data_IF_993209770278
#
_entry.id   IF_993209770278
#
_cell.length_a   1.000
_cell.length_b   1.000
_cell.length_c   1.000
_cell.angle_alpha   90.00
_cell.angle_beta   90.00
_cell.angle_gamma   90.00
#
_symmetry.space_group_name_H-M   'P 1'
#
loop_
_entity.id
_entity.type
_entity.pdbx_description
1 polymer ?
#
# COMPACT_ATOMS: atom_id res chain seq x y z
N UNK A 1 -6.28 1.19 -69.80
CA UNK A 1 -5.03 1.88 -69.38
C UNK A 1 -5.70 1.58 -67.44
N UNK A 2 -5.78 0.59 -66.63
CA UNK A 2 -6.64 0.34 -65.71
C UNK A 2 -5.71 1.14 -64.37
N UNK A 3 -6.39 2.22 -63.60
CA UNK A 3 -5.32 2.08 -62.36
C UNK A 3 -5.63 1.53 -61.25
N UNK A 4 -4.74 0.94 -60.86
CA UNK A 4 -4.49 0.17 -59.45
C UNK A 4 -5.29 0.48 -58.44
N UNK A 5 -6.09 -0.55 -57.67
CA UNK A 5 -6.94 -0.15 -56.59
C UNK A 5 -6.08 0.45 -55.49
N UNK A 6 -6.72 1.42 -55.09
CA UNK A 6 -6.77 2.35 -53.80
C UNK A 6 -7.20 1.32 -52.50
N UNK A 7 -7.42 0.32 -52.80
CA UNK A 7 -8.60 -0.36 -51.82
C UNK A 7 -7.93 -0.99 -50.80
N UNK A 8 -6.52 -0.91 -50.32
CA UNK A 8 -5.71 -2.10 -49.61
C UNK A 8 -4.76 -1.36 -48.59
N UNK A 9 -4.63 -0.19 -48.73
CA UNK A 9 -3.57 0.79 -48.14
C UNK A 9 -4.35 1.35 -46.33
N UNK A 10 -5.13 1.52 -46.17
CA UNK A 10 -5.81 3.02 -45.20
C UNK A 10 -6.23 1.56 -44.45
N UNK A 11 -6.12 0.09 -44.02
CA UNK A 11 -6.78 -0.54 -42.87
C UNK A 11 -5.51 -1.24 -42.14
N UNK A 12 -4.86 -0.34 -41.96
CA UNK A 12 -3.92 -0.09 -40.76
C UNK A 12 -4.39 0.73 -39.79
N UNK A 13 -5.35 -0.71 -39.49
CA UNK A 13 -5.65 0.09 -38.26
C UNK A 13 -4.35 0.03 -37.22
N UNK A 14 -4.83 1.38 -36.80
CA UNK A 14 -3.67 1.41 -35.53
C UNK A 14 -4.03 0.74 -34.39
N UNK A 15 -3.28 -0.55 -33.97
CA UNK A 15 -3.54 -1.09 -32.81
C UNK A 15 -3.26 -0.18 -32.07
N UNK A 16 -3.74 0.11 -31.13
CA UNK A 16 -4.36 0.39 -29.92
C UNK A 16 -3.83 -0.42 -29.34
N UNK A 17 -2.70 -0.01 -28.62
CA UNK A 17 -1.77 -1.03 -27.19
C UNK A 17 -2.85 -0.68 -26.26
N UNK A 18 -3.91 -1.31 -26.10
CA UNK A 18 -4.62 -1.39 -25.56
C UNK A 18 -4.69 -2.99 -24.64
N UNK A 19 -3.29 -3.06 -24.49
CA UNK A 19 -2.09 -4.36 -23.95
C UNK A 19 -2.23 -3.91 -22.40
N UNK A 20 -2.49 -4.72 -21.67
CA UNK A 20 -2.28 -4.92 -19.89
C UNK A 20 -1.19 -4.55 -19.46
N UNK A 21 -1.05 -3.01 -19.10
CA UNK A 21 0.42 -2.79 -18.27
C UNK A 21 1.08 -4.04 -17.46
N UNK A 22 1.99 -4.95 -18.30
CA UNK A 22 2.24 -5.98 -17.16
C UNK A 22 3.28 -5.61 -15.88
N UNK A 23 3.72 -5.16 -16.64
CA UNK A 23 4.70 -4.27 -15.30
C UNK A 23 3.88 -3.34 -14.06
N UNK A 24 3.60 -2.42 -14.61
CA UNK A 24 2.45 -1.77 -13.46
C UNK A 24 1.65 -2.53 -12.67
N UNK A 25 0.80 -3.72 -13.48
CA UNK A 25 0.39 -4.75 -12.58
C UNK A 25 1.44 -5.65 -11.50
N UNK A 26 1.92 -5.94 -12.02
CA UNK A 26 3.32 -6.53 -11.24
C UNK A 26 3.68 -5.68 -10.17
N UNK A 27 3.72 -4.40 -10.32
CA UNK A 27 4.28 -3.46 -8.99
C UNK A 27 3.22 -3.37 -8.27
N UNK A 28 2.23 -3.18 -8.96
CA UNK A 28 0.88 -2.88 -7.94
C UNK A 28 0.36 -4.01 -7.13
N UNK A 29 0.40 -5.47 -7.65
CA UNK A 29 0.73 -6.93 -6.85
C UNK A 29 1.72 -6.47 -5.86
N UNK A 30 2.78 -6.57 -6.14
CA UNK A 30 4.23 -6.26 -5.03
C UNK A 30 4.12 -5.35 -3.81
N UNK A 31 3.36 -4.04 -3.98
CA UNK A 31 3.29 -3.34 -3.41
C UNK A 31 1.61 -3.23 -2.31
N UNK A 32 0.33 -4.19 -3.14
CA UNK A 32 -0.43 -4.61 -2.44
C UNK A 32 -0.13 -5.75 -1.37
N UNK A 33 0.45 -6.68 -1.81
CA UNK A 33 0.75 -7.54 -1.08
C UNK A 33 1.69 -7.14 0.18
N UNK A 34 2.40 -5.81 -0.24
CA UNK A 34 3.12 -5.52 1.58
C UNK A 34 1.97 -4.80 2.45
N UNK A 35 1.49 -4.35 1.87
CA UNK A 35 0.38 -3.13 2.04
C UNK A 35 -0.93 -4.52 3.12
N UNK A 36 -0.96 -5.46 2.15
CA UNK A 36 -1.97 -6.25 3.15
C UNK A 36 -1.76 -6.91 3.86
N UNK A 37 0.03 -7.40 3.64
CA UNK A 37 0.88 -8.65 4.53
C UNK A 37 1.57 -7.38 6.02
N UNK A 38 1.31 -5.72 5.81
CA UNK A 38 1.60 -5.42 7.03
C UNK A 38 0.17 -4.73 7.76
N UNK A 39 -0.93 -4.75 6.99
CA UNK A 39 -2.20 -4.43 7.33
C UNK A 39 -2.36 -5.62 8.70
N UNK A 40 -2.06 -7.05 7.81
CA UNK A 40 -2.69 -8.63 8.12
C UNK A 40 -1.71 -8.54 9.59
N UNK A 41 -0.50 -8.51 9.76
CA UNK A 41 0.23 -8.30 11.16
C UNK A 41 -0.06 -7.42 12.03
N UNK A 42 0.12 -6.22 11.57
CA UNK A 42 -0.63 -5.18 12.64
C UNK A 42 -1.95 -5.67 13.06
N UNK A 43 -2.62 -6.50 12.38
CA UNK A 43 -4.11 -6.99 13.10
C UNK A 43 -4.42 -8.24 13.62
N UNK A 44 -3.27 -9.39 13.96
CA UNK A 44 -3.01 -10.52 14.14
C UNK A 44 -3.68 -10.91 15.43
N UNK A 45 -3.47 -9.86 16.10
CA UNK A 45 -3.86 -9.90 17.48
C UNK A 45 -5.65 -9.71 17.60
N UNK A 46 -6.06 -9.06 16.26
CA UNK A 46 -7.83 -8.52 16.69
C UNK A 46 -8.13 -9.30 16.27
N UNK A 47 -9.14 -10.04 17.37
CA UNK A 47 -10.17 -11.04 16.94
C UNK A 47 -10.50 -11.99 15.76
N UNK A 48 -9.29 -11.93 15.09
CA UNK A 48 -9.26 -13.11 13.81
C UNK A 48 -9.58 -12.02 12.61
N UNK A 49 -9.56 -11.06 12.26
CA UNK A 49 -9.78 -10.07 11.46
C UNK A 49 -8.75 -10.11 10.42
N UNK A 50 -7.15 -10.08 10.57
CA UNK A 50 -6.03 -10.69 9.94
C UNK A 50 -6.18 -11.01 8.52
N UNK A 51 -6.91 -11.61 8.18
CA UNK A 51 -7.42 -12.61 6.73
C UNK A 51 -8.28 -11.97 6.15
N UNK A 52 -9.12 -10.77 6.40
CA UNK A 52 -10.06 -10.03 5.99
C UNK A 52 -9.32 -8.90 5.80
N UNK A 53 -8.15 -7.87 6.33
CA UNK A 53 -7.67 -7.09 6.32
C UNK A 53 -6.52 -7.20 5.19
N UNK A 54 -6.06 -8.41 5.39
CA UNK A 54 -4.64 -8.94 4.32
C UNK A 54 -5.84 -8.88 2.72
N UNK A 55 -6.77 -9.51 2.69
CA UNK A 55 -7.58 -9.66 1.06
C UNK A 55 -8.22 -8.50 0.84
N UNK A 56 -8.31 -7.32 1.79
CA UNK A 56 -8.91 -5.92 1.27
C UNK A 56 -7.35 -5.01 0.76
N UNK A 57 -6.11 -5.44 1.59
CA UNK A 57 -5.01 -4.66 1.21
C UNK A 57 -4.86 -5.28 -0.05
N UNK A 58 -4.53 -6.70 -0.30
CA UNK A 58 -4.31 -7.31 -1.66
C UNK A 58 -5.11 -7.05 -2.66
N UNK A 59 -6.30 -7.38 -2.70
CA UNK A 59 -7.00 -6.95 -3.75
C UNK A 59 -7.95 -5.59 -3.83
N UNK A 60 -8.16 -4.97 -3.08
CA UNK A 60 -8.11 -2.83 -2.95
C UNK A 60 -7.11 -2.69 -3.28
N UNK A 61 -5.82 -2.91 -2.88
CA UNK A 61 -4.80 -2.32 -3.06
C UNK A 61 -4.15 -2.17 -4.20
N UNK A 62 -4.10 -3.63 -5.10
CA UNK A 62 -3.27 -3.97 -6.40
C UNK A 62 -4.12 -3.41 -7.05
N UNK A 63 -5.78 -3.36 -6.85
CA UNK A 63 -6.45 -2.67 -8.03
C UNK A 63 -6.34 -1.54 -7.94
N UNK A 64 -6.56 -0.14 -6.74
CA UNK A 64 -6.06 0.92 -6.50
C UNK A 64 -4.84 1.48 -6.99
N UNK A 65 -4.23 0.70 -6.96
CA UNK A 65 -2.55 0.80 -7.38
C UNK A 65 -2.26 0.95 -8.77
N UNK A 66 -3.24 -0.21 -9.64
CA UNK A 66 -2.72 -0.40 -10.62
C UNK A 66 -3.72 0.87 -11.60
N UNK A 67 -4.50 1.58 -11.39
CA UNK A 67 -4.85 2.86 -11.92
C UNK A 67 -4.26 3.65 -12.01
N UNK A 68 -2.78 3.46 -11.23
CA UNK A 68 -1.92 4.69 -11.31
C UNK A 68 -1.11 4.85 -12.72
N UNK A 69 -0.74 5.85 -12.96
CA UNK A 69 -0.56 6.44 -14.56
C UNK A 69 0.84 5.68 -14.85
N UNK A 70 2.06 5.42 -13.49
CA UNK A 70 3.29 5.16 -13.86
C UNK A 70 4.11 3.89 -12.43
N UNK A 71 4.50 3.08 -12.84
CA UNK A 71 4.70 2.42 -11.92
C UNK A 71 5.24 3.32 -10.29
N UNK A 72 5.93 4.37 -10.84
CA UNK A 72 6.67 5.16 -9.49
C UNK A 72 5.55 5.68 -8.89
N UNK A 73 4.45 6.22 -9.86
CA UNK A 73 3.49 6.69 -9.09
C UNK A 73 2.53 5.64 -8.35
N UNK A 74 2.58 4.29 -8.61
CA UNK A 74 2.05 3.46 -7.93
C UNK A 74 3.31 2.65 -6.77
N UNK A 75 4.02 2.60 -6.88
CA UNK A 75 5.23 2.92 -5.65
C UNK A 75 5.34 3.57 -4.65
N UNK A 76 5.06 4.90 -5.38
CA UNK A 76 5.50 6.22 -4.35
C UNK A 76 3.98 6.06 -3.14
N UNK A 77 2.32 6.10 -4.05
CA UNK A 77 1.51 5.96 -3.53
C UNK A 77 1.50 4.72 -2.22
N UNK A 78 1.84 3.41 -2.84
CA UNK A 78 1.68 2.35 -2.04
C UNK A 78 2.51 2.56 -0.26
N UNK A 79 4.06 3.49 -1.06
CA UNK A 79 4.70 2.95 -0.02
C UNK A 79 4.17 4.05 1.31
N UNK A 80 3.33 5.50 0.79
CA UNK A 80 2.62 6.43 1.54
C UNK A 80 1.74 5.49 2.18
N UNK A 81 0.75 4.53 1.97
CA UNK A 81 -0.05 3.62 2.65
C UNK A 81 0.20 3.21 3.13
N UNK A 82 1.57 2.36 3.48
CA UNK A 82 2.48 2.22 4.15
C UNK A 82 2.65 2.61 5.28
N UNK A 83 3.68 3.69 5.12
CA UNK A 83 3.85 4.92 6.06
C UNK A 83 2.61 5.03 7.36
N UNK A 84 1.30 5.16 6.75
CA UNK A 84 -0.06 5.45 7.48
C UNK A 84 -0.18 4.05 8.18
N UNK A 85 0.08 2.52 7.72
CA UNK A 85 -0.50 1.61 8.24
C UNK A 85 0.71 1.24 9.76
N UNK A 86 2.19 1.48 8.95
CA UNK A 86 3.12 1.81 10.48
C UNK A 86 2.89 2.54 11.48
N UNK A 87 2.53 4.08 11.43
CA UNK A 87 1.86 4.72 12.34
C UNK A 87 0.50 3.77 12.91
N UNK A 88 -0.20 3.71 12.27
CA UNK A 88 -1.56 2.76 12.84
C UNK A 88 -1.14 1.59 13.97
N UNK A 89 -0.14 0.89 13.13
CA UNK A 89 0.62 -0.56 13.69
C UNK A 89 0.27 -0.90 15.33
N UNK A 90 1.21 0.37 16.08
CA UNK A 90 1.82 -0.01 17.18
C UNK A 90 0.15 0.06 17.91
N UNK A 91 -0.77 1.13 17.84
CA UNK A 91 -2.46 1.09 18.29
C UNK A 91 -2.63 -0.07 17.91
N UNK A 92 -2.94 -0.25 16.43
CA UNK A 92 -3.60 -1.85 16.21
C UNK A 92 -3.08 -3.15 17.31
N UNK A 93 -1.76 -3.33 17.40
CA UNK A 93 -0.92 -4.04 18.00
C UNK A 93 -1.52 -4.03 19.82
N UNK A 94 -2.08 -3.24 19.91
CA UNK A 94 -1.68 -2.88 21.82
C UNK A 94 -3.31 -2.94 22.20
N UNK A 95 -4.44 -2.64 21.04
CA UNK A 95 -5.65 -2.45 21.22
C UNK A 95 -6.56 -3.21 22.17
N UNK A 96 -6.22 -4.95 21.72
CA UNK A 96 -6.69 -6.22 22.58
C UNK A 96 -6.15 -5.77 23.96
N UNK A 97 -5.01 -5.71 24.01
CA UNK A 97 -4.46 -5.81 26.06
C UNK A 97 -4.89 -4.57 26.25
N UNK A 98 -5.54 -3.17 25.83
CA UNK A 98 -6.06 -2.43 26.42
C UNK A 98 -7.60 -2.83 26.74
N UNK A 99 -8.41 -3.98 25.92
CA UNK A 99 -9.37 -3.65 26.23
C UNK A 99 -10.17 -5.18 26.91
N UNK A 100 -8.24 -5.93 27.16
CA UNK A 100 -8.51 -7.14 28.06
C UNK A 100 -8.37 -7.01 29.51
N UNK A 101 -8.22 -5.77 29.88
CA UNK A 101 -7.63 -5.72 31.77
C UNK A 101 -9.14 -4.76 32.35
N UNK A 102 -10.23 -4.67 31.42
CA UNK A 102 -11.32 -4.42 32.19
C UNK A 102 -11.55 -5.98 33.26
N UNK A 103 -11.35 -5.81 34.22
CA UNK A 103 -11.84 -7.00 34.86
C UNK A 103 -10.67 -7.87 35.55
N UNK A 104 -9.48 -7.65 35.65
CA UNK A 104 -8.23 -7.95 36.43
C UNK A 104 -8.02 -7.14 37.51
N UNK A 105 -8.34 -7.17 38.59
CA UNK A 105 -7.73 -6.91 40.03
C UNK A 105 -6.61 -7.05 40.75
N UNK A 106 -5.05 -5.95 41.07
CA UNK A 106 -4.29 -6.23 41.79
C UNK A 106 -3.14 -6.26 40.57
N UNK A 107 -1.96 -5.89 41.31
CA UNK A 107 -0.72 -5.56 40.94
C UNK A 107 -0.44 -6.35 39.44
N UNK A 108 -0.92 -7.28 39.35
CA UNK A 108 -0.67 -8.29 37.63
C UNK A 108 -1.49 -7.26 36.73
N UNK A 109 -2.74 -6.93 36.94
CA UNK A 109 -3.80 -6.51 35.80
C UNK A 109 -2.76 -4.60 35.63
N UNK A 110 -1.96 -3.89 36.70
CA UNK A 110 -1.32 -3.20 36.81
C UNK A 110 0.27 -2.93 35.80
N UNK A 111 0.87 -4.34 36.16
CA UNK A 111 2.02 -4.71 35.26
C UNK A 111 1.73 -4.90 34.18
N UNK A 112 0.69 -5.88 33.55
CA UNK A 112 0.31 -5.55 32.11
C UNK A 112 -0.12 -3.67 31.46
N UNK A 113 -0.94 -2.56 32.49
CA UNK A 113 -0.89 -2.08 31.72
C UNK A 113 -0.35 -0.68 31.61
N UNK A 114 0.89 -1.15 32.67
CA UNK A 114 2.04 0.16 32.07
C UNK A 114 2.93 -0.79 30.99
N UNK A 115 3.10 -2.08 31.06
CA UNK A 115 3.99 -2.73 30.01
C UNK A 115 3.59 -2.41 28.95
N UNK A 116 1.87 -2.11 28.48
CA UNK A 116 1.55 -2.02 27.40
C UNK A 116 1.81 -0.93 26.77
N UNK A 117 1.42 0.16 28.05
CA UNK A 117 1.78 1.97 27.26
C UNK A 117 3.02 2.42 27.22
N UNK A 118 4.23 1.55 27.65
CA UNK A 118 5.63 1.33 27.74
C UNK A 118 5.85 0.60 26.13
N UNK A 119 5.08 -0.11 25.72
CA UNK A 119 5.38 -0.94 24.55
C UNK A 119 4.82 -0.09 23.45
N UNK A 120 3.77 0.61 23.54
CA UNK A 120 2.74 1.35 22.83
C UNK A 120 3.77 2.74 22.20
N UNK A 121 4.78 3.04 23.34
CA UNK A 121 5.76 4.34 23.64
C UNK A 121 6.72 3.71 22.76
N UNK A 122 7.69 3.05 22.95
CA UNK A 122 8.97 2.71 22.31
C UNK A 122 8.26 2.19 21.13
N UNK A 123 7.32 1.11 20.56
CA UNK A 123 7.27 0.49 19.01
C UNK A 123 6.67 1.63 18.33
N UNK A 124 5.77 2.79 18.92
CA UNK A 124 5.19 4.05 18.40
C UNK A 124 6.16 4.53 17.67
N UNK A 125 7.31 5.39 18.70
CA UNK A 125 8.80 5.70 17.79
C UNK A 125 9.22 4.85 16.75
N UNK A 126 9.71 3.57 17.05
CA UNK A 126 10.18 2.70 16.17
C UNK A 126 9.55 3.06 14.83
N UNK A 127 8.18 2.73 14.91
CA UNK A 127 7.55 2.25 13.41
C UNK A 127 7.29 4.18 13.28
N UNK A 128 7.07 4.96 13.94
CA UNK A 128 7.16 6.71 13.38
C UNK A 128 7.96 6.45 12.51
N UNK A 129 9.60 6.36 12.95
CA UNK A 129 10.70 6.77 12.58
C UNK A 129 10.95 5.93 11.02
N UNK A 130 10.78 4.71 10.89
CA UNK A 130 10.27 3.26 9.84
C UNK A 130 8.75 4.56 8.81
N UNK A 131 8.20 4.84 9.22
CA UNK A 131 7.07 5.75 8.32
C UNK A 131 7.71 6.80 8.10
N UNK A 132 8.19 7.48 8.35
CA UNK A 132 9.21 8.58 7.78
C UNK A 132 9.56 8.23 6.41
N UNK A 133 10.83 7.28 6.37
CA UNK A 133 11.11 6.92 5.61
C UNK A 133 10.53 6.27 4.70
N UNK A 134 9.75 5.40 4.82
CA UNK A 134 8.40 4.90 3.63
C UNK A 134 7.92 6.26 2.69
N UNK A 135 7.70 7.15 3.62
CA UNK A 135 7.04 8.28 3.25
C UNK A 135 8.02 9.30 2.16
N UNK A 136 9.42 9.53 2.59
CA UNK A 136 10.52 9.95 1.80
C UNK A 136 10.60 9.37 0.79
N UNK A 137 11.16 7.95 0.78
CA UNK A 137 10.90 7.23 -0.67
C UNK A 137 9.76 7.20 -1.24
N UNK A 138 8.45 7.50 -0.89
CA UNK A 138 7.50 7.67 -1.61
C UNK A 138 6.96 9.09 -1.93
N UNK A 139 7.81 10.04 -1.66
CA UNK A 139 7.50 11.48 -2.41
C UNK A 139 8.87 11.51 -3.02
N UNK A 140 9.57 10.96 -3.27
CA UNK A 140 10.61 11.04 -4.39
C UNK A 140 10.42 9.96 -5.40
N UNK A 141 9.74 9.02 -5.03
CA UNK A 141 9.22 8.37 -6.22
C UNK A 141 7.90 9.17 -6.90
N UNK A 142 6.90 9.74 -6.29
CA UNK A 142 6.11 10.23 -6.63
C UNK A 142 6.55 11.76 -7.36
N UNK A 143 7.35 12.43 -6.94
CA UNK A 143 8.17 13.90 -7.77
C UNK A 143 8.70 12.92 -9.04
N UNK A 144 9.41 11.93 -8.78
CA UNK A 144 9.98 11.40 -10.17
C UNK A 144 8.84 11.12 -11.47
N UNK A 145 7.66 10.17 -10.65
CA UNK A 145 6.56 10.32 -11.64
C UNK A 145 5.68 11.69 -12.23
N UNK A 146 6.11 12.58 -11.22
CA UNK A 146 5.27 14.15 -12.08
C UNK A 146 6.03 14.20 -13.19
N UNK A 147 7.88 14.32 -13.11
CA UNK A 147 8.23 14.80 -13.94
C UNK A 147 8.02 14.24 -14.82
N UNK A 148 7.94 12.53 -14.78
CA UNK A 148 7.71 11.90 -16.74
C UNK A 148 6.48 12.37 -17.45
N UNK A 149 5.29 12.10 -16.73
CA UNK A 149 4.31 12.80 -17.05
C UNK A 149 4.43 13.87 -17.36
N UNK A 150 4.72 15.23 -16.89
CA UNK A 150 5.10 16.31 -17.21
C UNK A 150 6.09 16.69 -18.74
N UNK A 151 6.53 15.46 -19.10
CA UNK A 151 7.37 15.58 -19.83
C UNK A 151 6.99 14.69 -21.29
N UNK A 152 6.00 13.92 -20.78
CA UNK A 152 5.13 13.44 -22.12
C UNK A 152 3.84 13.98 -22.69
N UNK A 153 3.95 15.08 -22.22
CA UNK A 153 2.73 16.07 -22.63
C UNK A 153 3.51 17.12 -23.58
N UNK A 154 4.62 17.47 -23.26
CA UNK A 154 5.39 18.36 -24.42
C UNK A 154 6.23 18.04 -25.88
#
# INVERSE_FOLDING_TARGET
MSTPDTATADAAVAEEDTGVNWGLAITAGIMALLIGGLGAWATANLFGIAPVVFLIGLVGGAYYLYQKPLKSAAVGTGLYIMAIEMILTPIMFYLPVLFSTEGQEGAEAAGTAIGSVLGLVIWGFVFLLLAIVAGVIGYFANRRAKKKLNASVN
#
